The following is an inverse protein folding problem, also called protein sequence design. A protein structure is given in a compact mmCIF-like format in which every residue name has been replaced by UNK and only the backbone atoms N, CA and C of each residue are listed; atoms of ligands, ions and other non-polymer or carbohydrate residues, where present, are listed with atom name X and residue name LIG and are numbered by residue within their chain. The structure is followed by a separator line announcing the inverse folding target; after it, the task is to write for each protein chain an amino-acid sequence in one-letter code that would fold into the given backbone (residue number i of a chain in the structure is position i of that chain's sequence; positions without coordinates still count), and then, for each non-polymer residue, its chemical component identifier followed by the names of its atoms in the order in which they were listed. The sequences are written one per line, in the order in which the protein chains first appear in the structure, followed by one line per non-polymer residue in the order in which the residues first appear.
data_IF_175372006328
#
_entry.id   IF_175372006328
#
_cell.length_a   1.000
_cell.length_b   1.000
_cell.length_c   1.000
_cell.angle_alpha   90.00
_cell.angle_beta   90.00
_cell.angle_gamma   90.00
#
_symmetry.space_group_name_H-M   'P 1'
#
loop_
_entity.id
_entity.type
_entity.pdbx_description
1 polymer ?
#
# COMPACT_ATOMS: atom_id res chain seq x y z
N UNK A 1 13.32 -36.55 -8.72
CA UNK A 1 13.51 -35.13 -8.59
C UNK A 1 11.91 -34.71 -8.09
N UNK A 2 11.97 -33.75 -6.87
CA UNK A 2 11.26 -33.59 -6.87
C UNK A 2 10.14 -32.49 -7.77
N UNK A 3 8.96 -32.54 -7.86
CA UNK A 3 8.32 -31.81 -9.19
C UNK A 3 7.58 -30.35 -8.71
N UNK A 4 8.24 -29.37 -9.32
CA UNK A 4 8.29 -28.16 -9.17
C UNK A 4 6.84 -27.59 -8.86
N UNK A 5 5.91 -27.20 -8.26
CA UNK A 5 4.72 -26.95 -8.18
C UNK A 5 4.29 -25.38 -8.50
N UNK A 6 3.66 -24.95 -8.98
CA UNK A 6 3.02 -23.63 -9.65
C UNK A 6 3.12 -22.67 -8.39
N UNK A 7 2.50 -22.90 -7.03
CA UNK A 7 2.36 -22.64 -6.34
C UNK A 7 3.92 -22.32 -5.55
N UNK A 8 4.96 -22.57 -5.77
CA UNK A 8 6.39 -22.63 -4.96
C UNK A 8 6.95 -21.17 -5.95
N UNK A 9 6.50 -21.46 -7.60
CA UNK A 9 7.13 -19.93 -8.37
C UNK A 9 6.39 -18.89 -8.32
N UNK A 10 5.26 -19.01 -8.52
CA UNK A 10 3.86 -17.66 -8.67
C UNK A 10 3.41 -17.76 -7.28
N UNK A 11 4.04 -17.28 -6.28
CA UNK A 11 3.32 -17.31 -4.67
C UNK A 11 2.97 -16.43 -4.52
N UNK A 12 1.11 -16.34 -3.84
CA UNK A 12 0.61 -15.43 -3.25
C UNK A 12 0.90 -14.45 -2.19
N UNK A 13 2.02 -15.63 -1.51
CA UNK A 13 2.28 -14.86 0.42
C UNK A 13 4.03 -15.43 0.30
N UNK A 14 3.98 -14.84 1.26
CA UNK A 14 5.73 -15.39 1.80
C UNK A 14 6.68 -14.43 0.94
N UNK A 15 8.16 -15.37 0.80
CA UNK A 15 9.33 -14.85 0.46
C UNK A 15 9.18 -15.58 -0.65
N UNK A 16 9.29 -15.38 -2.12
CA UNK A 16 9.62 -15.96 -3.35
C UNK A 16 10.98 -16.83 -3.35
N UNK A 17 10.64 -18.04 -3.58
CA UNK A 17 11.91 -18.80 -3.86
C UNK A 17 12.57 -18.91 -5.22
N UNK A 18 11.76 -18.64 -5.95
CA UNK A 18 12.86 -18.97 -7.58
C UNK A 18 12.14 -17.77 -8.27
N UNK A 19 11.59 -16.38 -8.12
CA UNK A 19 10.90 -15.83 -8.70
C UNK A 19 11.27 -14.50 -7.78
N UNK A 20 12.33 -14.25 -7.02
CA UNK A 20 13.14 -12.93 -6.58
C UNK A 20 13.82 -12.36 -7.07
N UNK A 21 13.64 -11.16 -7.55
CA UNK A 21 14.20 -9.92 -8.43
C UNK A 21 14.78 -8.72 -7.31
N UNK A 22 15.43 -8.44 -7.51
CA UNK A 22 16.34 -7.34 -6.48
C UNK A 22 15.71 -6.13 -6.83
N UNK A 23 15.36 -5.16 -6.26
CA UNK A 23 14.66 -3.67 -6.03
C UNK A 23 15.59 -2.88 -6.34
N UNK A 24 15.44 -1.91 -6.92
CA UNK A 24 16.39 -0.81 -6.94
C UNK A 24 16.92 -0.49 -5.63
N UNK A 25 16.48 -0.44 -4.66
CA UNK A 25 16.78 -0.45 -3.56
C UNK A 25 17.46 -1.36 -2.71
N UNK A 26 17.45 -2.52 -3.15
CA UNK A 26 18.07 -3.55 -2.49
C UNK A 26 20.03 -3.45 -2.24
N UNK A 27 20.40 -2.73 -3.08
CA UNK A 27 21.94 -2.93 -2.41
C UNK A 27 22.29 -1.25 -1.59
N UNK A 28 21.33 -0.47 -1.09
CA UNK A 28 20.96 0.70 -0.24
C UNK A 28 20.65 0.06 1.11
N UNK A 29 19.65 -0.87 0.90
CA UNK A 29 19.26 -1.99 2.10
C UNK A 29 20.41 -2.47 2.59
N UNK A 30 21.31 -2.76 2.16
CA UNK A 30 22.52 -3.79 2.41
C UNK A 30 23.79 -3.03 3.24
N UNK A 31 23.63 -1.77 2.50
CA UNK A 31 24.68 -0.95 3.64
C UNK A 31 23.68 -0.31 4.71
N UNK A 32 22.63 0.13 4.59
CA UNK A 32 21.84 0.40 5.80
C UNK A 32 21.82 -0.45 7.22
N UNK A 33 21.46 -2.00 6.37
CA UNK A 33 21.56 -3.20 7.41
C UNK A 33 23.00 -3.27 8.21
N UNK A 34 23.84 -3.23 7.39
CA UNK A 34 25.50 -2.88 8.09
C UNK A 34 26.09 -2.10 8.70
N UNK A 35 25.19 -0.75 8.56
CA UNK A 35 26.00 0.43 9.20
C UNK A 35 25.37 0.47 10.55
N UNK A 36 26.40 0.72 11.15
CA UNK A 36 25.86 0.64 13.34
C UNK A 36 25.97 1.99 13.56
N UNK A 37 24.95 2.15 14.91
CA UNK A 37 24.41 3.28 15.51
C UNK A 37 23.59 3.83 14.69
N UNK A 38 23.31 3.74 13.54
CA UNK A 38 21.68 4.31 13.03
C UNK A 38 20.69 3.00 12.44
N UNK A 39 19.05 3.67 12.58
CA UNK A 39 17.93 3.41 12.40
C UNK A 39 17.88 3.16 11.09
N UNK A 40 16.97 1.98 10.80
CA UNK A 40 16.65 2.01 9.01
C UNK A 40 15.40 1.74 9.24
N UNK A 41 14.46 2.86 8.64
CA UNK A 41 12.83 2.79 8.00
C UNK A 41 13.15 2.36 6.97
N UNK A 42 11.77 1.86 6.72
CA UNK A 42 11.95 1.46 5.00
C UNK A 42 9.95 1.63 5.06
N UNK A 43 9.54 2.39 3.88
CA UNK A 43 8.31 2.97 3.04
C UNK A 43 8.40 2.66 1.77
N UNK A 44 7.02 2.67 1.71
CA UNK A 44 7.10 2.48 0.34
C UNK A 44 5.38 1.50 0.17
N UNK A 45 4.57 1.45 -0.86
CA UNK A 45 3.17 0.81 -1.24
C UNK A 45 3.14 -0.75 -0.65
N UNK A 46 1.89 -0.87 -0.20
CA UNK A 46 2.04 -2.57 0.10
C UNK A 46 2.45 -3.59 -1.44
N UNK A 47 2.63 -4.96 -0.86
CA UNK A 47 3.24 -5.55 -2.00
C UNK A 47 4.18 -5.56 -3.06
N UNK A 48 4.83 -4.02 -2.87
CA UNK A 48 5.90 -3.55 -3.68
C UNK A 48 7.35 -4.56 -3.30
N UNK A 49 7.40 -5.47 -2.04
CA UNK A 49 8.62 -6.23 -2.23
C UNK A 49 9.69 -5.78 -0.89
N UNK A 50 9.36 -4.68 0.21
CA UNK A 50 10.19 -4.21 1.45
C UNK A 50 10.19 -5.23 2.31
N UNK A 51 9.29 -6.43 2.79
CA UNK A 51 9.92 -7.12 3.82
C UNK A 51 10.64 -8.26 3.09
N UNK A 52 10.41 -8.76 1.79
CA UNK A 52 10.99 -10.07 1.07
C UNK A 52 12.56 -9.61 0.50
N UNK A 53 12.65 -8.11 0.32
CA UNK A 53 14.18 -7.40 0.46
C UNK A 53 14.94 -7.40 1.37
N UNK A 54 14.21 -7.52 2.76
CA UNK A 54 15.47 -6.93 3.67
C UNK A 54 15.73 -8.72 3.93
N UNK A 55 14.36 -9.47 4.15
CA UNK A 55 14.72 -10.82 4.61
C UNK A 55 15.92 -11.73 3.50
N UNK A 56 15.63 -11.04 1.87
CA UNK A 56 16.95 -11.33 1.54
C UNK A 56 18.28 -11.21 1.68
N UNK A 57 17.96 -10.14 1.93
CA UNK A 57 19.19 -9.10 2.27
C UNK A 57 19.64 -9.68 3.57
N UNK A 58 18.88 -9.89 4.57
CA UNK A 58 19.85 -10.61 5.81
C UNK A 58 20.58 -11.82 5.59
N UNK A 59 19.45 -12.10 4.80
CA UNK A 59 20.13 -14.08 4.41
C UNK A 59 22.00 -13.72 3.39
N UNK A 60 21.79 -12.63 2.83
CA UNK A 60 22.78 -12.79 1.99
C UNK A 60 24.91 -12.30 2.94
N UNK A 61 23.82 -11.42 3.73
CA UNK A 61 24.83 -10.56 4.49
C UNK A 61 24.87 -11.56 5.99
N UNK A 62 24.48 -12.65 6.25
CA UNK A 62 24.78 -13.33 7.55
C UNK A 62 24.64 -12.87 8.46
N UNK A 63 23.32 -12.08 8.57
CA UNK A 63 22.87 -11.22 9.91
C UNK A 63 21.50 -11.75 10.11
N UNK A 64 21.89 -12.02 11.35
CA UNK A 64 20.18 -12.88 12.12
C UNK A 64 19.59 -11.64 12.72
N UNK A 65 18.24 -11.49 12.74
CA UNK A 65 17.44 -10.60 13.08
C UNK A 65 15.89 -11.13 13.42
N UNK A 66 15.82 -10.69 14.83
CA UNK A 66 14.22 -10.78 15.46
C UNK A 66 13.28 -10.30 14.34
N UNK A 67 12.02 -10.51 13.89
CA UNK A 67 11.21 -10.04 13.42
C UNK A 67 9.91 -10.25 13.99
N UNK A 68 9.33 -8.96 14.22
CA UNK A 68 7.87 -8.61 14.74
C UNK A 68 7.14 -8.01 13.87
N UNK A 69 5.45 -8.37 13.89
CA UNK A 69 4.73 -7.57 13.30
C UNK A 69 3.64 -7.11 13.97
N UNK A 70 3.33 -5.80 13.76
CA UNK A 70 2.41 -5.15 14.46
C UNK A 70 1.21 -5.32 14.17
N UNK A 71 0.90 -6.69 13.51
CA UNK A 71 -0.41 -6.89 13.18
C UNK A 71 -0.59 -8.25 14.29
N UNK A 72 0.55 -8.72 14.98
CA UNK A 72 0.75 -10.20 15.68
C UNK A 72 0.60 -9.79 17.18
N UNK A 73 -0.64 -10.11 18.23
CA UNK A 73 -0.75 -9.09 19.52
C UNK A 73 0.45 -9.70 20.59
N UNK A 74 1.27 -10.75 20.47
CA UNK A 74 2.28 -11.62 21.31
C UNK A 74 3.48 -10.63 20.92
N UNK A 75 3.74 -10.20 19.63
CA UNK A 75 5.04 -9.10 18.82
C UNK A 75 4.58 -7.64 19.53
N UNK A 76 3.86 -7.37 19.49
CA UNK A 76 3.13 -6.37 20.25
C UNK A 76 3.75 -5.76 21.70
N UNK A 77 3.67 -7.14 22.47
CA UNK A 77 3.84 -7.02 23.52
C UNK A 77 5.13 -6.73 24.00
N UNK A 78 6.06 -7.70 23.06
CA UNK A 78 7.32 -7.93 23.10
C UNK A 78 8.26 -6.27 22.52
N UNK A 79 7.55 -5.41 21.10
CA UNK A 79 7.86 -4.22 21.07
C UNK A 79 7.73 -3.17 22.21
N UNK A 80 6.60 -3.37 22.97
CA UNK A 80 6.52 -2.99 24.34
C UNK A 80 7.59 -2.91 25.29
N UNK A 81 8.25 -4.03 25.05
CA UNK A 81 9.06 -4.48 26.26
C UNK A 81 10.63 -4.08 25.66
N UNK A 82 10.84 -4.23 24.24
CA UNK A 82 11.72 -3.34 23.94
C UNK A 82 12.27 -2.01 24.53
N UNK A 83 10.88 -1.26 24.28
CA UNK A 83 10.97 0.42 25.01
C UNK A 83 11.73 0.05 26.12
N UNK A 84 10.98 -0.66 26.96
CA UNK A 84 11.86 -0.73 28.36
C UNK A 84 13.30 -1.02 28.69
N UNK A 85 13.87 -2.23 28.03
CA UNK A 85 14.70 -2.89 27.98
C UNK A 85 15.59 -2.84 26.64
N UNK A 86 16.10 -1.53 25.63
CA UNK A 86 16.59 -1.79 24.68
C UNK A 86 17.99 -1.95 24.14
N UNK A 87 18.80 -2.92 25.61
CA UNK A 87 19.97 -3.33 25.54
C UNK A 87 20.10 -4.94 24.51
N UNK A 88 21.27 -4.84 23.74
CA UNK A 88 21.63 -6.38 23.47
C UNK A 88 20.80 -6.75 23.00
N UNK A 89 19.50 -6.05 21.94
CA UNK A 89 18.59 -6.83 20.84
C UNK A 89 19.13 -7.36 19.82
N UNK A 90 20.24 -7.21 19.13
CA UNK A 90 20.66 -7.82 17.96
C UNK A 90 19.76 -6.87 17.51
N UNK A 91 19.96 -7.19 15.94
CA UNK A 91 19.17 -6.99 15.25
C UNK A 91 17.71 -7.32 14.74
N UNK A 92 16.50 -6.09 14.96
CA UNK A 92 15.11 -6.13 15.45
C UNK A 92 14.40 -5.12 14.19
N UNK A 93 13.76 -6.31 13.62
CA UNK A 93 12.88 -5.60 12.72
C UNK A 93 11.23 -5.41 12.96
N UNK A 94 10.81 -4.49 12.89
CA UNK A 94 9.27 -4.33 12.96
C UNK A 94 8.33 -3.97 11.95
N UNK A 95 7.61 -5.13 11.21
CA UNK A 95 6.84 -4.60 10.55
C UNK A 95 5.41 -4.17 11.00
N UNK A 96 4.96 -3.42 9.40
CA UNK A 96 3.75 -3.20 9.97
C UNK A 96 4.11 -2.27 11.20
N UNK A 97 4.93 -0.80 11.08
CA UNK A 97 5.23 -0.28 12.27
C UNK A 97 4.53 1.15 11.83
N UNK A 98 3.58 1.00 11.00
CA UNK A 98 2.63 2.31 11.13
C UNK A 98 1.31 1.74 11.96
N UNK A 99 1.00 0.38 12.00
CA UNK A 99 -0.16 0.21 12.89
C UNK A 99 0.24 0.05 14.38
N UNK A 100 1.38 0.98 14.94
CA UNK A 100 1.29 0.71 16.62
C UNK A 100 0.54 2.05 16.79
N UNK A 101 0.38 2.21 18.08
CA UNK A 101 -0.12 3.32 18.78
C UNK A 101 1.09 4.52 18.52
N UNK A 102 0.27 5.79 18.94
CA UNK A 102 1.76 7.14 18.47
C UNK A 102 2.06 7.13 19.56
N UNK A 103 2.36 6.89 20.99
CA UNK A 103 2.95 6.37 22.41
C UNK A 103 4.02 5.67 22.04
N UNK A 104 3.72 4.35 21.23
CA UNK A 104 5.21 3.47 21.37
C UNK A 104 6.00 3.81 20.30
N UNK A 105 5.07 4.29 18.93
CA UNK A 105 5.31 5.41 17.72
C UNK A 105 6.78 6.76 18.58
N UNK A 106 6.39 6.92 19.27
CA UNK A 106 7.23 8.30 19.77
C UNK A 106 8.49 7.23 21.08
N UNK A 107 8.10 6.83 21.34
CA UNK A 107 9.07 5.40 22.02
C UNK A 107 9.99 4.95 21.40
N UNK A 108 9.78 4.40 20.48
CA UNK A 108 10.65 4.59 19.03
C UNK A 108 11.31 5.55 18.82
N UNK A 109 10.90 6.79 18.29
CA UNK A 109 11.17 7.73 18.00
C UNK A 109 12.52 8.49 18.57
N UNK A 110 12.28 8.27 19.67
CA UNK A 110 13.25 8.92 21.22
C UNK A 110 14.63 7.52 21.43
N UNK A 111 14.03 6.02 21.48
CA UNK A 111 14.92 5.28 21.70
C UNK A 111 16.06 5.20 20.16
N UNK A 112 15.55 5.32 18.67
CA UNK A 112 16.70 5.86 17.70
C UNK A 112 17.49 6.58 17.78
N UNK A 113 17.26 7.91 18.54
CA UNK A 113 18.26 9.22 18.74
C UNK A 113 18.88 8.24 19.79
N UNK A 114 18.82 7.84 21.21
CA UNK A 114 19.85 7.25 22.16
C UNK A 114 20.74 6.58 21.48
N UNK A 115 19.95 5.45 20.36
CA UNK A 115 20.88 4.78 19.18
C UNK A 115 21.90 5.38 18.81
N UNK A 116 21.60 6.42 18.24
CA UNK A 116 22.35 7.01 17.35
C UNK A 116 23.17 7.90 18.26
N UNK A 117 23.06 8.85 19.18
CA UNK A 117 24.19 9.23 20.04
C UNK A 117 25.22 8.54 20.60
N UNK A 118 24.80 7.42 20.71
CA UNK A 118 25.61 6.49 21.80
C UNK A 118 26.36 5.98 20.99
N UNK A 119 26.30 5.99 19.61
CA UNK A 119 26.70 4.89 19.05
C UNK A 119 26.66 3.52 18.77
N UNK A 120 25.79 2.80 19.40
CA UNK A 120 25.69 1.44 19.62
C UNK A 120 25.31 0.75 18.73
N UNK A 121 26.09 -0.20 18.70
CA UNK A 121 26.26 -1.72 17.81
C UNK A 121 25.81 -2.83 18.01
N UNK A 122 24.89 -2.80 19.79
CA UNK A 122 24.50 -3.79 19.91
C UNK A 122 23.24 -4.05 19.79
N UNK A 123 22.78 -3.18 19.87
CA UNK A 123 21.27 -3.01 18.94
C UNK A 123 20.70 -2.29 17.59
N UNK A 124 20.29 -2.90 16.82
CA UNK A 124 20.22 -2.29 15.44
C UNK A 124 18.15 -2.54 15.02
N UNK A 125 17.62 -1.22 15.07
CA UNK A 125 16.22 -1.17 14.45
C UNK A 125 15.78 -1.11 13.09
N UNK A 126 15.34 -1.96 12.46
CA UNK A 126 14.53 -1.44 11.54
C UNK A 126 13.00 -1.74 11.44
N UNK A 127 12.75 -0.46 10.65
CA UNK A 127 10.95 0.14 10.74
C UNK A 127 10.05 -0.40 9.74
N UNK A 128 9.58 -1.09 9.46
CA UNK A 128 8.97 -0.91 8.22
C UNK A 128 7.48 -1.01 7.94
N UNK A 129 6.86 0.08 7.14
CA UNK A 129 5.79 1.04 7.62
C UNK A 129 5.14 0.95 5.62
N UNK A 130 3.91 1.43 5.68
CA UNK A 130 3.36 1.96 4.26
C UNK A 130 4.23 3.51 3.80
N UNK A 131 3.71 4.05 2.89
CA UNK A 131 4.30 5.24 2.48
C UNK A 131 4.23 6.22 3.52
N UNK A 132 5.49 6.77 3.91
CA UNK A 132 5.12 7.88 4.82
C UNK A 132 5.34 7.60 6.30
N UNK A 133 5.61 6.00 6.57
CA UNK A 133 6.19 6.14 7.90
C UNK A 133 7.43 6.63 8.40
N UNK A 134 7.88 7.22 7.65
CA UNK A 134 9.41 7.93 7.85
C UNK A 134 9.14 9.47 8.47
N UNK A 135 8.43 10.02 7.40
CA UNK A 135 7.52 11.35 7.70
C UNK A 135 7.01 11.19 9.22
N UNK A 136 5.98 10.28 9.49
CA UNK A 136 5.67 10.41 10.49
C UNK A 136 6.58 10.37 11.76
N UNK A 137 7.12 9.47 11.87
CA UNK A 137 8.50 9.45 12.92
C UNK A 137 9.39 11.00 13.16
N UNK A 138 9.71 11.74 11.72
CA UNK A 138 10.45 12.60 11.41
C UNK A 138 9.70 13.67 12.23
N UNK A 139 8.03 14.03 11.41
CA UNK A 139 7.28 14.48 12.50
C UNK A 139 7.31 14.89 14.15
N UNK A 140 7.04 13.43 14.77
CA UNK A 140 7.22 13.18 15.82
C UNK A 140 8.93 13.94 16.69
N UNK A 141 9.70 13.54 15.66
CA UNK A 141 11.30 14.50 15.68
C UNK A 141 12.13 14.36 14.86
N UNK A 142 11.85 15.95 14.59
CA UNK A 142 12.60 16.55 13.42
C UNK A 142 13.99 16.29 13.24
N UNK A 143 15.10 16.22 13.87
CA UNK A 143 16.15 15.77 14.62
C UNK A 143 16.68 14.16 14.03
N UNK A 144 15.86 13.38 14.03
CA UNK A 144 15.78 12.08 13.21
C UNK A 144 16.71 12.12 12.15
N UNK A 145 15.90 12.58 11.15
CA UNK A 145 16.41 12.97 10.09
C UNK A 145 18.20 12.36 9.54
N UNK A 146 18.81 13.14 10.38
CA UNK A 146 20.19 12.72 10.19
C UNK A 146 20.54 11.70 11.17
N UNK A 147 20.15 10.95 11.90
CA UNK A 147 19.74 9.82 12.87
C UNK A 147 19.83 8.74 11.88
N UNK A 148 18.60 8.39 11.15
CA UNK A 148 18.02 7.09 10.52
C UNK A 148 18.55 7.26 8.87
N UNK A 149 18.66 5.75 8.65
CA UNK A 149 18.55 5.90 6.89
C UNK A 149 17.37 5.37 6.41
N UNK A 150 16.21 6.33 5.75
CA UNK A 150 15.39 6.15 5.61
C UNK A 150 15.31 5.70 3.50
N UNK A 151 15.10 4.20 3.68
CA UNK A 151 14.79 3.53 2.81
C UNK A 151 13.44 3.41 1.55
N UNK A 152 13.06 4.45 0.70
CA UNK A 152 11.63 4.35 -0.17
C UNK A 152 11.96 3.45 -1.18
N UNK A 153 10.78 3.01 -1.07
CA UNK A 153 10.40 1.85 -2.27
C UNK A 153 9.24 2.95 -2.93
N UNK A 154 9.63 2.03 -4.19
CA UNK A 154 8.72 2.76 -5.14
C UNK A 154 8.22 1.88 -6.19
N UNK A 155 7.44 2.35 -6.93
CA UNK A 155 7.07 1.00 -8.11
C UNK A 155 8.38 0.58 -8.79
N UNK A 156 8.49 -0.51 -9.21
CA UNK A 156 9.44 -1.30 -9.58
C UNK A 156 9.32 -1.18 -10.82
N UNK A 157 10.26 -0.71 -11.73
CA UNK A 157 10.30 -0.76 -13.38
C UNK A 157 10.05 -2.10 -13.99
N UNK A 158 9.26 -1.70 -15.34
CA UNK A 158 9.04 -2.86 -15.91
C UNK A 158 9.47 -4.30 -16.00
N UNK A 159 10.78 -3.64 -16.71
CA UNK A 159 11.99 -4.41 -16.77
C UNK A 159 12.25 -5.08 -15.37
N UNK A 160 12.02 -4.90 -14.23
CA UNK A 160 12.09 -5.81 -12.78
C UNK A 160 10.93 -6.87 -13.08
N UNK A 161 9.93 -6.00 -13.53
CA UNK A 161 8.64 -7.32 -13.48
C UNK A 161 8.68 -8.20 -14.59
N UNK A 162 9.20 -7.63 -15.70
CA UNK A 162 9.29 -8.77 -16.35
C UNK A 162 10.81 -10.07 -16.37
N UNK A 163 11.43 -9.29 -15.60
CA UNK A 163 13.08 -10.47 -14.95
C UNK A 163 11.88 -11.77 -14.09
N UNK A 164 11.04 -10.55 -13.21
CA UNK A 164 10.54 -11.98 -12.03
C UNK A 164 9.20 -12.89 -13.16
N UNK A 165 9.08 -12.35 -14.12
CA UNK A 165 7.74 -13.36 -15.12
C UNK A 165 8.66 -13.97 -16.26
N UNK A 166 10.24 -14.13 -16.39
CA UNK A 166 10.99 -14.87 -17.00
C UNK A 166 11.80 -15.97 -16.05
N UNK A 167 12.15 -15.25 -14.56
CA UNK A 167 12.49 -16.23 -13.84
C UNK A 167 11.40 -17.36 -13.62
N UNK A 168 9.94 -16.97 -13.54
CA UNK A 168 8.88 -18.44 -13.26
C UNK A 168 8.80 -19.00 -14.59
N UNK A 169 8.97 -18.26 -15.99
CA UNK A 169 8.84 -19.23 -17.28
C UNK A 169 9.56 -20.19 -17.08
N UNK A 170 11.42 -19.62 -16.62
CA UNK A 170 12.51 -20.61 -16.98
C UNK A 170 12.30 -21.74 -15.72
N UNK A 171 11.13 -21.55 -14.74
CA UNK A 171 11.43 -22.50 -13.81
C UNK A 171 10.18 -23.93 -14.10
N UNK A 172 8.83 -23.03 -14.56
CA UNK A 172 7.81 -23.66 -14.73
C UNK A 172 8.14 -24.64 -16.30
N UNK A 173 9.10 -24.30 -17.13
CA UNK A 173 9.65 -24.63 -18.40
C UNK A 173 8.09 -24.40 -19.12
N UNK A 174 7.66 -23.21 -19.08
CA UNK A 174 6.86 -22.26 -19.70
C UNK A 174 7.25 -20.73 -20.62
N UNK A 175 6.27 -20.32 -21.55
CA UNK A 175 6.55 -19.17 -22.21
C UNK A 175 5.38 -18.23 -22.45
N UNK A 176 4.91 -17.44 -21.71
CA UNK A 176 4.08 -16.16 -21.68
C UNK A 176 4.40 -14.90 -22.36
N UNK A 177 3.46 -15.45 -23.61
CA UNK A 177 3.57 -14.98 -24.80
C UNK A 177 2.63 -13.39 -24.78
N UNK A 178 1.77 -13.22 -23.57
CA UNK A 178 0.72 -12.01 -23.00
C UNK A 178 1.65 -11.19 -22.22
N UNK A 179 3.25 -11.56 -21.90
CA UNK A 179 3.74 -11.32 -20.55
C UNK A 179 4.06 -9.56 -20.70
N UNK A 180 4.01 -8.64 -21.82
CA UNK A 180 4.03 -6.97 -21.43
C UNK A 180 2.32 -6.74 -21.19
N UNK A 181 1.35 -7.50 -21.77
CA UNK A 181 0.17 -7.25 -20.71
C UNK A 181 -0.06 -7.69 -19.40
N UNK A 182 0.91 -8.49 -18.90
CA UNK A 182 0.99 -8.78 -17.38
C UNK A 182 1.97 -7.53 -16.88
N UNK A 183 2.71 -7.31 -16.53
CA UNK A 183 3.73 -6.22 -17.04
C UNK A 183 3.00 -5.15 -16.85
N UNK A 184 2.29 -4.13 -17.70
CA UNK A 184 1.44 -3.12 -17.67
C UNK A 184 0.69 -2.90 -16.64
N UNK A 185 -0.06 -4.50 -16.46
CA UNK A 185 -1.33 -4.12 -15.61
C UNK A 185 -0.85 -5.10 -14.20
N UNK A 186 0.36 -4.78 -13.61
CA UNK A 186 1.08 -4.85 -12.76
C UNK A 186 1.38 -4.05 -11.85
N UNK A 187 1.15 -2.81 -12.30
CA UNK A 187 1.08 -1.44 -11.63
C UNK A 187 2.42 -1.43 -10.64
N UNK A 188 3.96 -2.01 -11.10
CA UNK A 188 5.23 -2.24 -10.64
C UNK A 188 5.15 -2.66 -9.39
N UNK A 189 4.01 -3.87 -9.18
CA UNK A 189 3.86 -4.69 -7.82
C UNK A 189 4.51 -5.72 -8.13
N UNK A 190 5.42 -6.06 -7.62
CA UNK A 190 5.68 -8.31 -7.78
C UNK A 190 4.54 -8.97 -7.27
N UNK A 191 3.58 -8.48 -6.02
CA UNK A 191 3.13 -8.87 -6.08
C UNK A 191 1.59 -9.39 -6.51
N UNK A 192 1.27 -8.22 -7.33
CA UNK A 192 0.21 -8.66 -8.79
C UNK A 192 0.94 -9.01 -10.04
N UNK A 193 1.85 -8.78 -10.25
CA UNK A 193 2.25 -9.54 -11.21
C UNK A 193 2.87 -11.04 -10.90
N UNK A 194 2.67 -11.53 -9.60
CA UNK A 194 2.52 -12.66 -9.34
C UNK A 194 1.84 -13.62 -9.86
N UNK A 195 0.48 -12.61 -8.91
CA UNK A 195 -0.42 -13.35 -9.48
C UNK A 195 -1.85 -13.26 -10.00
N UNK A 196 -0.93 -12.31 -11.27
CA UNK A 196 -1.92 -12.38 -12.54
C UNK A 196 -0.62 -13.71 -13.22
N UNK A 197 0.18 -13.85 -13.35
CA UNK A 197 0.82 -14.88 -13.51
C UNK A 197 0.38 -15.93 -13.12
N UNK A 198 0.41 -16.32 -12.02
CA UNK A 198 -0.84 -17.45 -11.40
C UNK A 198 -1.97 -17.55 -11.98
N UNK A 199 -2.96 -16.48 -11.97
CA UNK A 199 -3.69 -16.62 -12.66
C UNK A 199 -4.24 -17.71 -14.14
N UNK A 200 -3.28 -17.46 -14.83
CA UNK A 200 -2.89 -17.46 -16.37
C UNK A 200 -3.09 -18.77 -16.08
N UNK A 201 -2.00 -19.35 -15.52
CA UNK A 201 -1.22 -20.29 -15.53
C UNK A 201 -2.39 -21.49 -14.86
N UNK A 202 -2.97 -21.50 -13.67
CA UNK A 202 -4.35 -22.21 -13.85
C UNK A 202 -5.77 -22.00 -14.95
N UNK A 203 -5.83 -20.44 -14.96
CA UNK A 203 -6.46 -21.16 -16.55
C UNK A 203 -6.14 -21.98 -17.42
N UNK A 204 -4.91 -21.97 -17.86
CA UNK A 204 -4.31 -22.58 -19.14
C UNK A 204 -3.98 -24.01 -18.47
N UNK A 205 -4.13 -24.26 -17.05
CA UNK A 205 -4.51 -25.82 -16.28
C UNK A 205 -2.24 -26.29 -16.24
N UNK A 206 -1.59 -24.99 -15.82
CA UNK A 206 -0.52 -25.45 -15.51
C UNK A 206 -0.39 -25.25 -13.71
N UNK A 207 -0.01 -26.40 -13.23
CA UNK A 207 -0.07 -26.85 -11.97
C UNK A 207 1.62 -26.69 -11.51
N UNK A 208 1.86 -27.23 -12.35
CA UNK A 208 3.58 -28.02 -12.07
C UNK A 208 4.54 -27.17 -13.19
N UNK A 209 5.53 -27.83 -13.51
CA UNK A 209 7.20 -27.79 -14.03
C UNK A 209 6.54 -28.98 -15.10
N UNK A 210 6.29 -28.52 -16.34
CA UNK A 210 6.47 -29.52 -17.65
C UNK A 210 7.49 -29.50 -18.31
N UNK A 211 7.16 -30.96 -18.64
CA UNK A 211 8.21 -31.71 -19.17
C UNK A 211 8.92 -30.89 -20.47
N UNK A 212 8.56 -30.82 -21.44
CA UNK A 212 8.45 -29.63 -22.41
C UNK A 212 8.00 -28.22 -22.34
N UNK A 213 8.87 -27.45 -23.07
CA UNK A 213 8.55 -25.76 -23.08
C UNK A 213 7.13 -25.77 -23.52
N UNK A 214 6.53 -25.06 -23.10
CA UNK A 214 5.34 -25.05 -23.76
C UNK A 214 4.89 -23.30 -23.97
N UNK A 215 4.41 -22.68 -24.92
CA UNK A 215 3.57 -21.50 -24.74
C UNK A 215 2.02 -21.52 -23.92
N UNK A 216 1.77 -20.51 -23.50
CA UNK A 216 0.69 -20.10 -23.17
C UNK A 216 0.28 -18.60 -22.83
N UNK A 217 -1.02 -18.52 -23.49
CA UNK A 217 -1.61 -17.37 -23.43
C UNK A 217 -3.22 -16.97 -23.18
N UNK A 218 -3.17 -15.58 -22.89
CA UNK A 218 -4.68 -15.48 -22.74
C UNK A 218 -5.06 -13.60 -22.98
N UNK A 219 -6.58 -13.39 -22.81
CA UNK A 219 -6.26 -12.25 -23.03
C UNK A 219 -6.03 -11.50 -22.11
N UNK A 220 -5.29 -11.12 -21.66
CA UNK A 220 -5.01 -9.97 -20.70
C UNK A 220 -7.03 -9.74 -19.83
N UNK A 221 -7.52 -8.76 -20.71
CA UNK A 221 -9.02 -8.65 -20.07
C UNK A 221 -9.58 -10.03 -19.69
N UNK A 222 -9.34 -10.98 -19.87
CA UNK A 222 -10.04 -12.63 -19.69
C UNK A 222 -9.12 -13.02 -18.03
N UNK A 223 -7.99 -12.72 -18.23
CA UNK A 223 -7.51 -13.11 -16.61
C UNK A 223 -7.44 -11.97 -15.57
N UNK A 224 -7.93 -10.73 -15.80
CA UNK A 224 -8.44 -9.65 -15.17
C UNK A 224 -9.84 -9.92 -14.90
N UNK A 225 -10.72 -10.54 -15.24
CA UNK A 225 -11.92 -10.77 -15.27
C UNK A 225 -12.01 -12.23 -14.22
N UNK A 226 -11.15 -12.54 -14.65
CA UNK A 226 -11.18 -14.62 -13.66
C UNK A 226 -11.19 -13.74 -12.09
N UNK A 227 -9.54 -12.58 -12.14
CA UNK A 227 -9.03 -12.56 -10.87
C UNK A 227 -10.08 -11.40 -9.89
N UNK A 228 -10.96 -10.43 -11.03
CA UNK A 228 -12.26 -9.86 -10.48
C UNK A 228 -13.43 -10.15 -9.66
N UNK A 229 -13.59 -11.30 -10.64
CA UNK A 229 -14.99 -12.30 -9.42
C UNK A 229 -14.38 -12.69 -8.53
N UNK A 230 -13.10 -13.35 -8.28
CA UNK A 230 -12.61 -13.75 -6.78
C UNK A 230 -12.70 -12.57 -5.75
N UNK A 231 -11.81 -11.65 -6.19
CA UNK A 231 -11.56 -10.62 -5.55
C UNK A 231 -13.02 -9.60 -5.30
N UNK A 232 -13.74 -9.82 -5.84
CA UNK A 232 -15.21 -8.94 -5.89
C UNK A 232 -15.97 -9.83 -4.68
N UNK A 233 -15.90 -10.84 -4.75
CA UNK A 233 -16.65 -11.65 -3.83
C UNK A 233 -16.07 -11.28 -1.94
N UNK A 234 -14.28 -10.73 -1.89
CA UNK A 234 -13.97 -10.62 -0.71
C UNK A 234 -14.18 -8.74 -0.39
N UNK A 235 -13.73 -8.26 -1.41
CA UNK A 235 -13.67 -6.97 -1.26
C UNK A 235 -14.92 -5.99 -1.48
N UNK A 236 -16.11 -6.30 -2.01
CA UNK A 236 -17.73 -5.41 -2.62
C UNK A 236 -17.95 -5.08 -1.61
N UNK A 237 -18.20 -6.19 -0.12
CA UNK A 237 -18.69 -5.40 0.51
C UNK A 237 -18.27 -4.78 1.82
N UNK A 238 -16.75 -4.79 1.89
CA UNK A 238 -16.39 -3.32 2.12
C UNK A 238 -15.89 -2.39 1.59
N UNK A 239 -15.59 -2.21 0.64
CA UNK A 239 -15.69 -1.26 -0.66
C UNK A 239 -17.46 -0.48 -0.45
N UNK A 240 -18.39 -1.17 -0.25
CA UNK A 240 -19.52 -0.59 -0.27
C UNK A 240 -19.89 -0.09 1.20
N UNK A 241 -19.43 -0.77 2.31
CA UNK A 241 -19.11 -0.36 3.69
C UNK A 241 -18.30 1.20 3.54
N UNK A 242 -17.35 1.29 3.13
CA UNK A 242 -16.52 2.11 3.18
C UNK A 242 -17.19 3.05 2.19
N UNK A 243 -17.63 3.25 0.86
CA UNK A 243 -18.38 3.83 0.43
C UNK A 243 -19.66 4.66 1.01
N UNK A 244 -20.55 4.01 1.46
CA UNK A 244 -21.57 4.58 2.29
C UNK A 244 -21.14 5.80 3.53
N UNK A 245 -19.92 5.47 4.07
CA UNK A 245 -19.54 6.49 5.14
C UNK A 245 -20.46 6.07 6.62
N UNK A 246 -20.39 7.25 7.25
CA UNK A 246 -21.18 6.96 8.98
C UNK A 246 -22.34 6.95 8.81
N UNK A 247 -23.25 8.03 7.52
CA UNK A 247 -24.16 8.05 7.19
C UNK A 247 -24.73 8.40 5.53
N UNK A 248 -25.59 7.07 5.43
CA UNK A 248 -26.53 6.77 4.46
C UNK A 248 -26.80 7.99 3.81
N UNK A 249 -26.51 9.38 2.95
CA UNK A 249 -26.86 10.32 2.32
C UNK A 249 -26.51 10.10 1.07
N UNK A 250 -27.57 9.71 0.63
CA UNK A 250 -28.57 9.10 -1.21
C UNK A 250 -27.32 10.46 -1.85
N UNK A 251 -28.58 11.22 -1.27
CA UNK A 251 -28.53 13.05 -2.33
C UNK A 251 -26.56 13.85 -1.92
N UNK A 252 -26.14 12.70 -1.21
CA UNK A 252 -24.86 13.96 -0.60
C UNK A 252 -23.37 13.73 -1.70
N UNK A 253 -22.84 14.39 -1.26
CA UNK A 253 -21.67 14.67 -2.74
C UNK A 253 -20.68 13.26 -2.54
N UNK A 254 -21.26 12.29 -2.21
CA UNK A 254 -20.37 10.66 -2.36
C UNK A 254 -18.96 10.36 -1.82
N UNK A 255 -18.65 11.34 -0.87
CA UNK A 255 -17.12 11.97 -0.81
C UNK A 255 -16.40 10.53 -0.34
N UNK A 256 -16.91 9.63 0.59
CA UNK A 256 -16.00 8.61 0.66
C UNK A 256 -16.15 7.12 -0.37
N UNK A 257 -17.03 7.65 -1.16
CA UNK A 257 -16.71 7.20 -2.49
C UNK A 257 -15.72 7.54 -3.57
N UNK A 258 -15.94 9.10 -3.81
CA UNK A 258 -14.61 9.57 -4.12
C UNK A 258 -13.42 9.41 -3.77
N UNK A 259 -13.14 9.01 -2.91
CA UNK A 259 -11.66 8.79 -2.05
C UNK A 259 -11.40 7.46 -2.56
N UNK A 260 -12.32 6.19 -2.64
CA UNK A 260 -11.84 5.28 -3.27
C UNK A 260 -11.73 5.72 -4.70
N UNK A 261 -12.06 6.49 -5.37
CA UNK A 261 -12.08 6.68 -6.76
C UNK A 261 -10.68 7.50 -6.86
N UNK A 262 -10.04 8.17 -5.98
CA UNK A 262 -9.29 8.58 -6.12
C UNK A 262 -7.73 7.96 -5.56
N UNK A 263 -8.10 7.15 -4.60
CA UNK A 263 -7.29 6.23 -4.62
C UNK A 263 -6.57 4.81 -5.31
N UNK A 264 -7.82 4.72 -6.12
CA UNK A 264 -7.42 3.89 -7.39
C UNK A 264 -6.53 4.71 -8.13
N UNK A 265 -6.71 6.41 -8.64
CA UNK A 265 -5.86 6.59 -9.74
C UNK A 265 -4.85 6.70 -8.98
N UNK A 266 -4.37 6.69 -7.77
CA UNK A 266 -3.54 6.94 -6.60
C UNK A 266 -1.90 6.41 -7.46
N UNK A 267 -0.41 6.53 -7.94
CA UNK A 267 0.21 5.70 -8.21
C UNK A 267 0.95 4.73 -6.88
N UNK A 268 0.63 5.28 -5.84
CA UNK A 268 1.35 5.07 -4.81
C UNK A 268 0.26 4.01 -4.05
N UNK A 269 -0.81 4.33 -3.88
CA UNK A 269 -2.08 3.47 -3.39
C UNK A 269 -2.24 4.30 -2.08
N UNK A 270 -2.30 5.46 -1.50
CA UNK A 270 -1.99 6.72 -1.01
C UNK A 270 -2.60 7.90 -1.21
N UNK A 271 -3.40 8.99 -0.38
CA UNK A 271 -3.95 9.87 -0.74
C UNK A 271 -3.39 10.97 0.27
N UNK A 272 -3.01 11.66 0.76
CA UNK A 272 -2.72 13.01 1.31
C UNK A 272 -3.64 14.32 1.02
N UNK A 273 -4.54 13.99 2.37
CA UNK A 273 -5.93 15.13 2.29
C UNK A 273 -5.56 16.42 2.19
N UNK A 274 -4.87 16.90 2.37
CA UNK A 274 -4.26 18.58 2.32
C UNK A 274 -4.27 18.51 0.88
N UNK A 275 -3.53 17.64 -0.14
CA UNK A 275 -2.73 17.67 -1.23
C UNK A 275 -4.26 17.54 -1.73
N UNK A 276 -5.46 16.58 -1.84
CA UNK A 276 -6.93 16.10 -2.95
C UNK A 276 -7.73 17.66 -2.77
N UNK A 277 -7.48 18.12 -1.17
CA UNK A 277 -8.51 19.10 -1.71
C UNK A 277 -7.86 20.85 -1.92
N UNK A 278 -6.67 20.54 -2.73
CA UNK A 278 -6.05 21.61 -3.38
C UNK A 278 -6.42 21.14 -4.75
N UNK A 279 -6.35 20.15 -5.18
CA UNK A 279 -6.75 19.25 -6.33
C UNK A 279 -8.24 19.49 -6.60
N UNK A 280 -9.20 19.35 -5.81
CA UNK A 280 -10.49 19.24 -5.40
C UNK A 280 -11.17 20.09 -4.85
N UNK A 281 -11.12 21.42 -4.74
CA UNK A 281 -11.61 22.29 -3.94
C UNK A 281 -12.55 22.48 -3.33
N UNK A 282 -13.63 22.12 -4.60
CA UNK A 282 -15.31 21.59 -4.05
C UNK A 282 -15.71 21.17 -3.05
N UNK A 283 -14.53 20.03 -2.87
CA UNK A 283 -14.83 19.16 -1.52
C UNK A 283 -13.77 19.01 -0.24
N UNK A 284 -12.83 20.46 -0.55
CA UNK A 284 -12.10 21.04 0.45
C UNK A 284 -12.91 20.85 1.89
N UNK A 285 -14.23 21.70 2.08
CA UNK A 285 -15.04 21.68 3.32
C UNK A 285 -15.06 20.31 3.84
N UNK A 286 -15.72 19.33 3.03
CA UNK A 286 -15.96 18.11 3.42
C UNK A 286 -14.72 17.21 3.34
N UNK A 287 -14.04 16.69 3.12
CA UNK A 287 -12.39 16.70 3.50
C UNK A 287 -11.66 16.89 4.61
N UNK A 288 -12.24 18.32 4.87
CA UNK A 288 -11.42 18.62 6.15
C UNK A 288 -12.32 18.36 6.95
N UNK A 289 -13.77 18.58 6.80
CA UNK A 289 -14.74 18.13 8.10
C UNK A 289 -14.54 16.56 8.48
N UNK A 290 -14.49 15.47 7.48
CA UNK A 290 -14.06 14.25 7.73
C UNK A 290 -13.01 13.63 8.24
N UNK A 291 -11.83 14.58 7.90
CA UNK A 291 -10.68 14.29 8.73
C UNK A 291 -10.79 15.18 10.05
N UNK A 292 -10.95 16.30 10.16
CA UNK A 292 -10.34 16.96 11.60
C UNK A 292 -11.55 16.61 12.73
N UNK A 293 -12.95 15.90 11.95
CA UNK A 293 -13.83 15.34 13.11
C UNK A 293 -13.34 14.18 13.32
N UNK A 294 -12.23 13.22 12.83
CA UNK A 294 -12.11 11.93 12.97
C UNK A 294 -13.52 11.12 12.23
N UNK A 295 -14.15 11.59 11.36
CA UNK A 295 -15.36 10.84 10.66
C UNK A 295 -14.42 9.24 10.35
N UNK A 296 -13.05 9.40 9.53
CA UNK A 296 -12.31 8.41 8.77
C UNK A 296 -12.21 7.22 9.73
N UNK A 297 -11.44 8.03 10.88
CA UNK A 297 -10.54 7.10 11.94
C UNK A 297 -11.80 6.01 12.71
N UNK A 298 -13.01 6.90 12.81
CA UNK A 298 -14.16 6.26 13.42
C UNK A 298 -14.27 5.14 12.30
N UNK A 299 -14.95 5.38 11.38
CA UNK A 299 -15.40 4.24 10.07
C UNK A 299 -14.62 3.21 9.98
N UNK A 300 -12.89 3.22 9.90
CA UNK A 300 -12.20 2.07 10.11
C UNK A 300 -11.92 1.52 10.76
N UNK A 301 -12.05 2.43 12.52
CA UNK A 301 -11.48 1.81 13.53
C UNK A 301 -13.09 0.71 14.00
N UNK A 302 -14.12 1.01 13.64
CA UNK A 302 -15.27 0.36 13.66
C UNK A 302 -15.75 -0.71 12.95
N UNK A 303 -14.51 -1.11 11.97
CA UNK A 303 -14.91 -2.30 10.80
C UNK A 303 -13.70 -2.62 10.50
N UNK A 304 -13.86 -3.86 11.12
CA UNK A 304 -12.73 -4.77 11.08
C UNK A 304 -12.17 -4.95 9.61
N UNK A 305 -13.03 -5.17 8.80
CA UNK A 305 -12.68 -5.47 7.41
C UNK A 305 -12.38 -4.61 6.66
N UNK A 306 -12.70 -3.44 7.02
CA UNK A 306 -12.28 -1.97 6.31
C UNK A 306 -10.94 -1.62 6.58
N UNK A 307 -10.18 -2.37 8.12
CA UNK A 307 -8.46 -1.78 8.97
C UNK A 307 -8.25 -2.69 8.45
N UNK A 308 -8.39 -4.12 7.67
CA UNK A 308 -7.85 -4.47 7.28
C UNK A 308 -7.69 -4.64 5.62
N UNK A 309 -8.03 -3.67 5.12
CA UNK A 309 -7.27 -3.18 3.87
C UNK A 309 -7.38 -1.39 3.19
N UNK A 310 -7.57 -0.42 4.50
CA UNK A 310 -7.70 0.52 4.54
C UNK A 310 -6.35 1.37 5.70
N UNK A 311 -5.89 2.02 5.76
CA UNK A 311 -4.93 2.87 7.07
C UNK A 311 -4.95 4.37 6.82
N UNK A 312 -5.73 5.09 7.84
CA UNK A 312 -5.99 6.13 7.86
C UNK A 312 -4.91 6.94 9.07
N UNK A 313 -3.78 7.31 8.63
CA UNK A 313 -3.29 8.59 9.69
C UNK A 313 -3.76 9.73 9.40
N UNK A 314 -4.25 9.58 11.03
CA UNK A 314 -5.19 11.43 11.65
C UNK A 314 -3.86 12.54 11.67
N UNK A 315 -2.70 12.25 12.06
CA UNK A 315 -1.58 13.20 12.30
C UNK A 315 -1.31 13.74 11.16
N UNK A 316 -0.36 12.78 9.95
CA UNK A 316 -0.51 13.36 8.55
C UNK A 316 -1.31 13.29 7.43
N UNK A 317 -2.66 13.29 7.90
CA UNK A 317 -3.90 12.90 7.20
C UNK A 317 -3.91 12.57 6.09
N UNK A 318 -3.26 11.21 5.85
CA UNK A 318 -2.96 10.06 5.44
C UNK A 318 -3.76 9.07 4.69
N UNK A 319 -4.69 8.80 3.85
CA UNK A 319 -5.46 7.54 3.75
C UNK A 319 -4.41 6.31 2.53
N UNK A 320 -4.31 5.53 2.90
CA UNK A 320 -3.42 4.54 2.29
C UNK A 320 -4.17 3.11 2.37
N UNK A 321 -3.95 2.44 1.15
CA UNK A 321 -4.41 1.09 0.66
C UNK A 321 -3.34 -0.15 1.47
N UNK A 322 -3.76 -0.75 2.52
CA UNK A 322 -2.93 -1.64 3.22
C UNK A 322 -2.97 -2.68 2.08
N UNK A 323 -3.50 -3.67 1.74
CA UNK A 323 -3.64 -5.05 0.61
C UNK A 323 -3.40 -4.57 -1.06
N UNK A 324 -1.97 -4.93 -1.68
CA UNK A 324 -2.19 -5.37 -2.90
C UNK A 324 -3.23 -5.41 -3.90
N UNK A 325 -3.99 -6.45 -3.21
CA UNK A 325 -5.10 -6.70 -3.63
C UNK A 325 -6.26 -6.19 -3.93
N UNK A 326 -6.13 -5.44 -2.73
CA UNK A 326 -7.22 -4.72 -2.88
C UNK A 326 -7.56 -3.40 -3.83
N UNK A 327 -5.91 -3.28 -3.76
CA UNK A 327 -5.38 -1.83 -4.99
C UNK A 327 -5.94 -2.39 -6.17
N UNK A 328 -5.70 -3.96 -6.70
CA UNK A 328 -5.72 -4.45 -7.79
C UNK A 328 -7.00 -4.19 -7.79
N UNK A 329 -8.00 -4.76 -7.34
CA UNK A 329 -9.73 -4.51 -6.93
C UNK A 329 -9.84 -2.89 -7.65
N UNK A 330 -9.51 -2.22 -6.84
CA UNK A 330 -10.35 -0.49 -6.64
C UNK A 330 -9.71 -0.17 -8.48
N UNK A 331 -8.17 -0.56 -8.64
CA UNK A 331 -8.32 -0.28 -9.89
C UNK A 331 -8.62 -0.77 -11.26
N UNK A 332 -9.53 -1.89 -11.00
CA UNK A 332 -10.09 -2.44 -12.07
C UNK A 332 -11.45 -2.37 -12.35
N UNK A 333 -11.56 -2.23 -10.93
CA UNK A 333 -13.51 -1.57 -10.70
C UNK A 333 -14.12 -0.64 -11.54
N UNK A 334 -15.34 -0.93 -12.42
CA UNK A 334 -16.22 -0.05 -13.24
C UNK A 334 -16.66 0.98 -12.28
N UNK A 335 -16.41 1.78 -11.66
CA UNK A 335 -16.65 2.97 -10.80
C UNK A 335 -18.09 3.53 -11.20
N UNK A 336 -18.86 3.67 -12.16
CA UNK A 336 -19.80 4.00 -12.75
C UNK A 336 -20.99 3.03 -12.57
N UNK A 337 -20.71 2.03 -12.68
CA UNK A 337 -21.67 0.76 -12.27
C UNK A 337 -21.71 0.45 -10.73
N UNK A 338 -20.60 0.85 -9.86
CA UNK A 338 -20.58 0.35 -8.56
C UNK A 338 -21.55 2.00 -7.77
N UNK A 339 -21.24 2.97 -8.08
CA UNK A 339 -21.73 4.06 -8.18
C UNK A 339 -23.39 4.07 -8.36
N UNK A 340 -23.64 3.48 -9.49
CA UNK A 340 -25.39 3.37 -10.03
C UNK A 340 -25.82 2.48 -8.78
N UNK A 341 -25.36 1.24 -8.29
CA UNK A 341 -25.77 0.30 -7.89
C UNK A 341 -26.15 0.77 -6.09
N UNK A 342 -25.21 1.41 -5.84
CA UNK A 342 -25.17 2.35 -4.47
C UNK A 342 -26.05 3.28 -4.27
N UNK A 343 -26.65 3.42 -5.30
CA UNK A 343 -27.86 4.88 -5.31
C UNK A 343 -26.83 6.51 -5.78
N UNK A 344 -25.33 6.26 -6.23
CA UNK A 344 -25.01 7.44 -5.72
C UNK A 344 -24.91 7.95 -7.56
N UNK A 345 -25.25 9.45 -8.01
CA UNK A 345 -25.05 9.53 -9.61
C UNK A 345 -23.38 10.28 -9.16
N UNK A 346 -22.79 9.87 -10.12
CA UNK A 346 -21.51 9.58 -10.14
C UNK A 346 -21.68 11.54 -11.39
N UNK A 347 -22.40 12.43 -11.76
CA UNK A 347 -22.17 13.16 -12.65
C UNK A 347 -21.12 13.88 -12.85
N UNK A 348 -20.34 13.75 -13.84
CA UNK A 348 -19.44 14.48 -14.36
C UNK A 348 -19.94 15.90 -13.90
N UNK A 349 -19.51 16.81 -13.25
CA UNK A 349 -19.76 17.85 -12.62
C UNK A 349 -18.61 18.55 -13.40
N UNK A 350 -18.81 18.57 -15.25
CA UNK A 350 -18.47 19.50 -15.93
C UNK A 350 -19.17 21.14 -15.45
N UNK A 351 -18.79 21.69 -15.04
CA UNK A 351 -19.25 23.00 -14.04
C UNK A 351 -19.40 23.79 -15.54
N UNK A 352 -21.29 23.89 -15.54
CA UNK A 352 -21.74 24.83 -16.88
C UNK A 352 -20.92 25.85 -16.37
N UNK A 353 -20.81 26.47 -15.88
CA UNK A 353 -19.94 28.02 -15.34
C UNK A 353 -18.59 27.76 -14.45
N UNK A 354 -17.61 29.11 -15.46
CA UNK A 354 -16.70 29.14 -14.45
C UNK A 354 -16.43 30.03 -13.60
N UNK A 355 -17.67 29.93 -12.52
CA UNK A 355 -17.08 30.81 -11.62
C UNK A 355 -18.55 30.70 -10.90
N UNK A 356 -19.08 30.95 -9.48
CA UNK A 356 -20.16 30.50 -8.62
C UNK A 356 -20.49 32.02 -7.79
N UNK A 357 -20.81 32.71 -8.03
CA UNK A 357 -21.36 33.85 -7.32
C UNK A 357 -22.39 33.38 -5.91
N UNK A 358 -21.49 33.51 -4.49
CA UNK A 358 -22.51 33.50 -3.27
C UNK A 358 -22.31 35.00 -2.78
N UNK A 359 -23.73 35.06 -2.88
CA UNK A 359 -24.01 36.37 -2.13
C UNK A 359 -25.43 36.11 -1.09
N UNK A 360 -25.03 37.18 -0.19
CA UNK A 360 -26.46 37.00 0.55
C UNK A 360 -27.94 37.73 -0.27
N UNK A 361 -28.97 37.66 0.16
CA UNK A 361 -30.79 37.77 -0.63
C UNK A 361 -30.73 38.86 -0.98
N UNK A 362 -29.73 39.84 -0.29
CA UNK A 362 -30.28 41.24 -0.04
C UNK A 362 -29.17 41.88 -1.24
N UNK A 363 -28.25 40.93 -1.93
CA UNK A 363 -27.57 41.63 -3.13
C UNK A 363 -27.45 41.13 -4.10
N UNK A 364 -28.96 40.28 -4.42
CA UNK A 364 -29.09 39.50 -5.51
C UNK A 364 -28.95 40.32 -6.65
N UNK A 365 -29.57 41.29 -6.79
CA UNK A 365 -29.28 42.13 -7.66
C UNK A 365 -28.05 42.89 -8.36
N UNK A 366 -27.03 42.56 -7.17
CA UNK A 366 -25.53 43.13 -8.03
C UNK A 366 -25.09 42.20 -8.65
N UNK A 367 -25.61 40.75 -8.44
CA UNK A 367 -25.13 39.48 -8.36
C UNK A 367 -25.77 39.10 -10.20
N UNK A 368 -26.73 39.41 -10.32
CA UNK A 368 -27.52 39.34 -11.39
C UNK A 368 -26.90 40.36 -12.16
N UNK A 369 -26.70 41.09 -11.75
CA UNK A 369 -25.78 42.74 -13.18
C UNK A 369 -24.49 42.33 -13.72
N UNK A 370 -24.07 41.23 -12.64
CA UNK A 370 -22.23 40.67 -13.26
C UNK A 370 -22.69 39.49 -14.13
N UNK A 371 -23.87 39.05 -14.22
CA UNK A 371 -24.36 37.55 -15.26
C UNK A 371 -24.77 38.02 -16.37
N UNK A 372 -24.92 39.35 -16.78
CA UNK A 372 -25.43 39.83 -17.91
C UNK A 372 -24.19 40.49 -18.88
#
# INVERSE_FOLDING_TARGET
MNTILLEDVFCDSGVPQYTFVEPAEYIKTKVALRTRGRGVIVEGPSGIGKTTCIKKALAEIDMKATMLSARVPDDIEFIKFILQSPENLGVVIIDDFHLLDDTIKKGFSDLLKVLADTARADTKLVLIGINKAGECLIQLAPDLNNRIDTIKFEKNPEEKIEELITKGEDVLNITITCKKDIVGNSYGSFHIAQMLCKTLCIDQRITEQQRDRIEISAPIKNIIHIKMQELARIFTPTTRTFAAGNRNRRDGRALYLRLLIWLSEADDGALQMNEVSMVHPQYKYSINQIADKGYITRLIDNNANIKDVLYYDASSRILAIEDPKYMFYLKNTDWNQFAKEMGFKLENIKTLYDFALSFAGEKRVYAESLYN
#
